data_IF_362343937998
#
_entry.id   IF_362343937998
#
_cell.length_a   1.000
_cell.length_b   1.000
_cell.length_c   1.000
_cell.angle_alpha   90.00
_cell.angle_beta   90.00
_cell.angle_gamma   90.00
#
_symmetry.space_group_name_H-M   'P 1'
#
loop_
_entity.id
_entity.type
_entity.pdbx_description
1 polymer ?
#
# COMPACT_ATOMS: atom_id res chain seq x y z
N UNK A 1 6.63 -8.29 12.13
CA UNK A 1 5.28 -7.96 12.82
C UNK A 1 4.62 -8.81 13.15
N UNK A 2 3.66 -8.97 12.40
CA UNK A 2 2.54 -10.69 12.50
C UNK A 2 3.62 -11.57 12.00
N UNK A 3 4.71 -11.94 12.67
CA UNK A 3 5.06 -13.06 12.60
C UNK A 3 4.78 -14.33 13.78
N UNK A 4 4.10 -14.01 14.88
CA UNK A 4 4.27 -14.87 15.81
C UNK A 4 2.40 -15.00 16.80
N UNK A 5 2.32 -15.91 17.58
CA UNK A 5 1.13 -15.79 17.78
C UNK A 5 1.15 -14.92 19.32
N UNK A 6 2.53 -14.96 19.71
CA UNK A 6 2.97 -13.68 21.13
C UNK A 6 2.27 -12.51 20.78
N UNK A 7 2.40 -11.86 19.05
CA UNK A 7 1.90 -10.48 18.72
C UNK A 7 0.31 -10.37 18.79
N UNK A 8 -0.04 -11.50 18.16
CA UNK A 8 -1.90 -11.26 18.84
C UNK A 8 -2.23 -11.46 19.88
N UNK A 9 -1.57 -12.40 20.75
CA UNK A 9 -1.79 -12.42 22.14
C UNK A 9 -1.85 -10.83 22.92
N UNK A 10 -0.48 -10.08 22.44
CA UNK A 10 -0.36 -9.02 22.66
C UNK A 10 -1.60 -7.98 22.42
N UNK A 11 -1.66 -7.92 21.39
CA UNK A 11 -2.70 -7.39 20.56
C UNK A 11 -3.99 -7.19 21.14
N UNK A 12 -4.82 -8.45 21.43
CA UNK A 12 -6.00 -8.51 22.23
C UNK A 12 -5.95 -8.44 23.25
N UNK A 13 -4.89 -8.68 23.98
CA UNK A 13 -4.92 -8.22 25.57
C UNK A 13 -4.57 -6.70 25.49
N UNK A 14 -3.81 -6.15 24.76
CA UNK A 14 -4.01 -4.51 24.76
C UNK A 14 -5.37 -3.64 24.52
N UNK A 15 -5.86 -4.32 23.22
CA UNK A 15 -7.68 -3.87 22.87
C UNK A 15 -7.92 -4.15 24.46
N UNK A 16 -8.36 -5.46 25.07
CA UNK A 16 -9.40 -5.62 25.86
C UNK A 16 -9.03 -5.02 27.75
N UNK A 17 -7.75 -5.04 27.74
CA UNK A 17 -7.08 -4.11 28.27
C UNK A 17 -7.42 -2.55 28.56
N UNK A 18 -7.70 -1.80 27.44
CA UNK A 18 -8.49 -0.59 26.95
C UNK A 18 -9.82 -0.44 26.99
N UNK A 19 -10.64 -1.30 26.82
CA UNK A 19 -12.12 -1.52 27.09
C UNK A 19 -12.33 -1.34 28.43
N UNK A 20 -11.02 -2.28 29.24
CA UNK A 20 -11.56 -2.22 30.54
C UNK A 20 -11.24 -1.40 31.37
N UNK A 21 -9.70 -0.44 30.66
CA UNK A 21 -9.66 0.41 31.47
C UNK A 21 -10.61 2.01 31.39
N UNK A 22 -11.21 2.11 29.82
CA UNK A 22 -11.95 2.93 29.60
C UNK A 22 -13.84 2.53 30.74
N UNK A 23 -13.87 1.56 30.64
CA UNK A 23 -15.31 1.35 31.18
C UNK A 23 -15.00 1.50 33.12
N UNK A 24 -13.45 0.97 33.70
CA UNK A 24 -13.29 1.92 34.83
C UNK A 24 -13.38 3.19 35.10
N UNK A 25 -12.96 3.83 34.01
CA UNK A 25 -12.43 5.24 34.36
C UNK A 25 -14.03 6.21 33.49
N UNK A 26 -14.96 5.57 33.47
CA UNK A 26 -16.53 6.23 33.45
C UNK A 26 -16.05 6.71 31.36
N UNK A 27 -15.94 5.95 30.78
CA UNK A 27 -15.67 6.48 29.09
C UNK A 27 -14.76 8.01 29.54
N UNK A 28 -14.19 8.02 29.70
CA UNK A 28 -13.33 9.32 29.66
C UNK A 28 -12.23 9.31 28.66
N UNK A 29 -11.40 7.71 28.61
CA UNK A 29 -10.49 7.32 27.50
C UNK A 29 -10.81 7.93 26.29
N UNK A 30 -10.28 8.73 25.73
CA UNK A 30 -9.92 9.28 24.14
C UNK A 30 -9.75 8.21 23.26
N UNK A 31 -10.01 8.28 22.01
CA UNK A 31 -9.42 7.53 21.20
C UNK A 31 -7.99 7.71 20.76
N UNK A 32 -7.43 8.65 20.58
CA UNK A 32 -5.62 9.71 20.76
C UNK A 32 -5.28 9.08 21.50
N UNK A 33 -5.90 8.95 23.07
CA UNK A 33 -4.82 8.35 24.23
C UNK A 33 -4.73 6.87 23.92
N UNK A 34 -5.94 6.33 23.31
CA UNK A 34 -5.26 4.62 23.79
C UNK A 34 -4.01 4.46 22.23
N UNK A 35 -4.66 4.92 21.23
CA UNK A 35 -3.83 4.74 20.28
C UNK A 35 -2.41 5.17 20.63
N UNK A 36 -2.03 6.34 20.94
CA UNK A 36 -1.00 6.78 21.43
C UNK A 36 -0.09 6.05 22.76
N UNK A 37 -0.51 5.52 23.43
CA UNK A 37 -0.16 4.39 24.16
C UNK A 37 0.37 2.67 23.34
N UNK A 38 -0.68 2.64 22.48
CA UNK A 38 -0.83 1.54 21.45
C UNK A 38 0.69 1.75 19.93
N UNK A 39 1.09 3.14 20.22
CA UNK A 39 2.03 3.76 19.33
C UNK A 39 3.47 3.67 19.89
N UNK A 40 3.21 4.17 21.04
CA UNK A 40 4.33 4.20 21.97
C UNK A 40 4.77 2.76 22.20
N UNK A 41 3.97 1.31 22.66
CA UNK A 41 4.70 0.35 23.16
C UNK A 41 5.22 -0.49 21.25
N UNK A 42 4.38 -0.19 20.38
CA UNK A 42 4.72 -0.22 19.18
C UNK A 42 6.11 -0.73 18.49
N UNK A 43 6.40 1.09 18.96
CA UNK A 43 7.80 1.91 18.77
C UNK A 43 8.78 1.28 19.53
N UNK A 44 8.48 1.08 20.85
CA UNK A 44 9.54 0.41 21.37
C UNK A 44 9.97 -1.00 21.22
N UNK A 45 9.19 -1.51 20.80
CA UNK A 45 8.84 -3.03 20.19
C UNK A 45 9.82 -3.28 18.73
N UNK A 46 9.09 -2.07 17.94
CA UNK A 46 9.21 -2.52 16.55
C UNK A 46 11.09 -1.70 16.13
N UNK A 47 11.39 -1.05 17.31
CA UNK A 47 12.67 0.01 17.13
C UNK A 47 13.63 -0.45 18.41
N UNK A 48 13.72 -1.46 18.79
CA UNK A 48 14.26 -2.09 19.85
C UNK A 48 15.66 -1.85 19.73
N UNK A 49 16.55 -1.94 18.96
CA UNK A 49 17.81 -1.90 18.36
C UNK A 49 18.10 -0.93 18.01
N UNK A 50 17.41 0.04 17.58
CA UNK A 50 17.77 1.74 16.93
C UNK A 50 16.78 2.64 16.88
N UNK A 51 16.87 3.67 18.03
CA UNK A 51 16.07 4.43 18.27
C UNK A 51 16.42 5.55 17.85
N UNK A 52 17.52 5.88 17.64
CA UNK A 52 18.42 7.38 17.14
C UNK A 52 17.77 7.45 15.49
N UNK A 53 17.41 7.08 14.38
CA UNK A 53 17.07 6.61 13.12
C UNK A 53 15.84 7.33 12.86
N UNK A 54 14.67 6.14 14.26
CA UNK A 54 13.34 6.78 13.49
C UNK A 54 12.73 8.10 14.19
N UNK A 55 13.55 8.60 15.15
CA UNK A 55 13.45 9.78 15.94
C UNK A 55 14.06 11.46 14.88
N UNK A 56 15.31 11.11 14.13
CA UNK A 56 15.60 11.63 13.23
C UNK A 56 14.99 11.92 12.15
N UNK A 57 14.64 10.89 11.33
CA UNK A 57 13.58 10.91 10.40
C UNK A 57 12.26 11.82 10.78
N UNK A 58 11.88 10.95 11.67
CA UNK A 58 10.83 11.77 11.94
C UNK A 58 11.15 13.36 12.59
N UNK A 59 11.33 13.66 13.10
CA UNK A 59 12.27 15.13 13.47
C UNK A 59 12.17 15.88 12.21
N UNK A 60 13.02 15.39 11.49
CA UNK A 60 13.13 15.99 10.03
C UNK A 60 11.94 15.81 9.15
N UNK A 61 10.76 14.95 9.17
CA UNK A 61 9.44 15.65 8.06
C UNK A 61 8.46 16.18 9.28
N UNK A 62 8.58 16.24 10.59
CA UNK A 62 8.03 17.16 10.94
C UNK A 62 8.38 18.34 10.98
N UNK A 63 9.62 19.00 11.08
CA UNK A 63 10.11 20.14 10.68
C UNK A 63 9.81 20.78 9.05
N UNK A 64 9.86 19.71 8.27
CA UNK A 64 9.88 19.99 6.66
C UNK A 64 8.27 20.60 6.85
N UNK A 65 6.95 19.74 7.35
CA UNK A 65 5.55 20.00 7.53
C UNK A 65 5.65 21.27 8.29
N UNK A 66 5.86 21.83 9.12
CA UNK A 66 6.29 22.74 9.77
C UNK A 66 6.53 23.86 8.96
N UNK A 67 7.95 23.93 8.14
CA UNK A 67 8.25 24.82 7.27
C UNK A 67 7.92 25.61 6.16
N UNK A 68 6.50 24.20 5.84
CA UNK A 68 5.59 24.46 4.75
C UNK A 68 4.48 25.06 5.35
N UNK A 69 4.18 24.83 6.39
CA UNK A 69 3.14 25.71 6.67
C UNK A 69 3.40 26.95 6.81
N UNK A 70 4.50 27.35 7.40
CA UNK A 70 5.06 28.48 7.74
C UNK A 70 5.02 29.43 6.04
N UNK A 71 5.04 29.01 5.57
CA UNK A 71 5.21 29.15 4.01
C UNK A 71 6.53 29.91 3.41
N UNK A 72 7.48 29.00 4.08
CA UNK A 72 9.00 29.01 4.12
C UNK A 72 9.49 28.09 3.03
N UNK A 73 9.14 26.92 2.80
CA UNK A 73 8.81 26.12 2.01
C UNK A 73 8.00 25.85 0.88
N UNK A 74 7.91 25.91 -0.71
CA UNK A 74 7.08 25.57 -1.97
C UNK A 74 6.93 24.31 -1.57
N UNK A 75 5.39 23.68 -2.18
CA UNK A 75 5.44 22.36 -2.17
C UNK A 75 6.21 21.43 -2.38
N UNK A 76 6.85 21.57 -3.86
CA UNK A 76 7.73 20.51 -4.00
C UNK A 76 9.06 20.78 -3.37
N UNK A 77 9.51 21.43 -3.11
CA UNK A 77 10.51 21.53 -2.28
C UNK A 77 10.39 20.22 -1.12
N UNK A 78 9.41 20.27 -0.37
CA UNK A 78 8.89 19.91 0.97
C UNK A 78 8.75 18.73 0.19
N UNK A 79 8.09 18.00 -0.52
CA UNK A 79 8.11 16.86 -1.04
C UNK A 79 9.26 16.24 -1.11
N UNK A 80 10.27 17.17 -1.92
CA UNK A 80 11.35 16.19 -2.48
C UNK A 80 12.52 15.77 -1.51
N UNK A 81 12.36 17.11 -0.28
CA UNK A 81 13.01 17.13 1.44
C UNK A 81 12.43 15.51 1.92
N UNK A 82 11.38 15.40 1.60
CA UNK A 82 10.93 14.50 2.59
C UNK A 82 11.21 12.92 2.17
N UNK A 83 11.10 12.63 0.62
CA UNK A 83 11.66 11.85 -0.28
C UNK A 83 13.05 11.73 -0.31
N UNK A 84 13.87 12.66 0.13
CA UNK A 84 15.53 12.61 0.18
C UNK A 84 15.80 11.37 1.00
N UNK A 85 15.56 10.94 2.00
CA UNK A 85 16.14 9.35 3.03
C UNK A 85 15.66 8.36 2.21
N UNK A 86 15.00 8.25 1.82
CA UNK A 86 14.02 7.36 1.13
C UNK A 86 15.54 6.73 -0.18
N UNK A 87 15.11 8.02 -0.96
CA UNK A 87 16.57 7.94 -1.71
C UNK A 87 17.72 7.55 -1.96
N UNK A 88 18.14 8.31 -0.31
CA UNK A 88 19.37 8.42 -0.43
C UNK A 88 19.59 6.76 -0.16
N UNK A 89 18.68 6.18 0.57
CA UNK A 89 18.85 4.71 1.43
C UNK A 89 18.70 3.60 0.22
N UNK A 90 17.62 3.94 -0.95
CA UNK A 90 17.54 2.77 -2.33
C UNK A 90 18.80 3.43 -3.14
N UNK A 91 19.51 4.31 -3.20
CA UNK A 91 20.74 4.13 -4.06
C UNK A 91 21.76 3.64 -3.34
N UNK A 92 21.80 3.08 -2.55
CA UNK A 92 22.96 3.00 -1.88
C UNK A 92 23.86 3.72 -1.30
N UNK A 93 23.71 5.30 -1.78
CA UNK A 93 24.31 6.60 -0.75
C UNK A 93 24.74 6.86 0.33
N UNK A 94 23.54 5.90 1.05
CA UNK A 94 23.60 6.62 2.42
C UNK A 94 22.52 5.27 3.37
N UNK A 95 23.24 4.07 4.04
CA UNK A 95 22.60 3.19 4.41
C UNK A 95 22.41 3.69 5.78
N UNK A 96 22.81 4.52 6.47
CA UNK A 96 22.66 5.24 7.83
C UNK A 96 21.47 5.57 8.23
N UNK A 97 20.45 5.66 7.34
CA UNK A 97 19.21 6.50 6.93
C UNK A 97 18.15 5.22 7.15
N UNK A 98 18.53 4.08 6.86
CA UNK A 98 17.75 3.00 6.49
C UNK A 98 17.08 2.49 7.81
N UNK A 99 15.67 2.39 8.02
CA UNK A 99 14.56 1.38 9.05
C UNK A 99 13.85 1.00 8.67
N UNK A 100 13.29 0.21 9.59
CA UNK A 100 11.77 -0.89 9.30
C UNK A 100 10.83 0.27 8.84
N UNK A 101 10.17 0.18 8.00
CA UNK A 101 8.75 1.17 7.12
C UNK A 101 9.47 2.66 6.95
N UNK A 102 10.62 2.83 6.05
CA UNK A 102 10.92 4.10 5.80
C UNK A 102 10.14 4.56 4.64
N UNK A 103 9.71 3.39 4.11
CA UNK A 103 8.73 3.67 2.53
C UNK A 103 7.74 4.17 2.97
N UNK A 104 7.03 3.13 3.45
CA UNK A 104 5.76 3.91 4.15
C UNK A 104 5.32 4.71 4.66
N UNK A 105 6.63 5.11 5.81
CA UNK A 105 6.42 6.58 6.34
C UNK A 105 6.63 7.61 5.80
N UNK A 106 7.65 7.74 4.64
CA UNK A 106 7.72 8.71 3.40
C UNK A 106 6.44 9.31 2.80
N UNK A 107 5.92 7.84 2.15
CA UNK A 107 4.25 8.40 1.83
C UNK A 107 3.22 9.13 2.70
N UNK A 108 3.38 8.15 3.56
CA UNK A 108 2.56 9.02 4.39
C UNK A 108 2.97 10.37 4.92
N UNK A 109 3.95 10.99 5.22
CA UNK A 109 4.41 12.39 5.20
C UNK A 109 3.83 12.98 4.52
N UNK A 110 4.30 12.52 3.35
CA UNK A 110 3.98 13.60 1.75
C UNK A 110 2.68 13.44 1.55
N UNK A 111 1.90 12.40 2.24
CA UNK A 111 0.27 12.56 2.03
C UNK A 111 -0.05 13.56 3.56
N UNK A 112 0.43 13.75 4.32
CA UNK A 112 0.18 14.53 5.04
C UNK A 112 0.34 16.49 5.03
N UNK A 113 1.87 16.25 4.29
CA UNK A 113 2.30 17.52 3.61
C UNK A 113 1.41 18.44 2.27
N UNK A 114 0.50 17.51 1.77
CA UNK A 114 -0.26 17.56 0.16
C UNK A 114 -1.49 17.67 0.68
N UNK A 115 -2.63 17.24 2.08
CA UNK A 115 -3.54 17.41 2.30
C UNK A 115 -4.07 17.35 3.60
N UNK A 116 -2.95 17.94 4.67
CA UNK A 116 -3.46 18.79 5.72
C UNK A 116 -3.56 20.21 5.71
N UNK A 117 -4.69 20.40 6.83
CA UNK A 117 -5.83 21.58 6.44
C UNK A 117 -5.15 22.20 7.69
N UNK A 118 -5.34 23.51 7.71
CA UNK A 118 -5.27 24.39 8.93
C UNK A 118 -6.02 24.20 10.01
N UNK A 119 -7.26 23.68 9.74
CA UNK A 119 -8.76 23.40 10.64
C UNK A 119 -8.43 21.98 11.63
N UNK A 120 -7.22 20.88 10.81
CA UNK A 120 -6.99 19.82 11.26
C UNK A 120 -6.17 19.86 12.78
N UNK A 121 -6.10 21.30 12.90
CA UNK A 121 -5.09 21.74 13.91
C UNK A 121 -4.85 21.07 15.22
N UNK A 122 -3.86 20.37 15.11
CA UNK A 122 -3.65 19.47 16.43
C UNK A 122 -1.94 18.90 15.97
N UNK A 123 -0.97 19.23 16.85
CA UNK A 123 0.01 19.00 18.16
C UNK A 123 0.67 17.63 17.19
N UNK A 124 2.12 18.29 17.33
CA UNK A 124 3.09 16.85 17.33
C UNK A 124 2.93 15.19 17.52
N UNK A 125 1.86 14.96 18.42
CA UNK A 125 1.54 13.32 19.25
C UNK A 125 0.27 13.32 17.90
N UNK A 126 -0.24 13.67 17.45
CA UNK A 126 -1.66 13.13 15.73
C UNK A 126 -0.27 13.16 15.12
N UNK A 127 0.80 13.85 14.37
CA UNK A 127 1.82 13.34 13.50
C UNK A 127 2.32 12.12 14.06
N UNK A 128 3.03 12.08 14.99
CA UNK A 128 3.87 10.91 15.66
C UNK A 128 3.14 9.49 15.58
N UNK A 129 1.92 9.41 16.08
CA UNK A 129 1.01 8.37 16.00
C UNK A 129 0.27 8.09 14.75
N UNK A 130 0.18 8.73 13.99
CA UNK A 130 -0.04 8.67 12.09
C UNK A 130 0.97 7.92 11.89
N UNK A 131 2.44 8.59 12.01
CA UNK A 131 3.75 8.03 10.66
C UNK A 131 4.18 6.41 12.12
N UNK A 132 3.96 6.86 12.88
CA UNK A 132 4.20 5.51 13.76
C UNK A 132 3.55 4.50 13.93
N UNK A 133 1.95 4.58 13.56
CA UNK A 133 0.83 3.69 13.55
C UNK A 133 1.73 2.16 13.37
N UNK A 134 1.98 1.24 14.82
CA UNK A 134 2.54 -0.09 14.46
C UNK A 134 1.69 -1.21 13.47
N UNK A 135 0.08 -0.83 12.91
CA UNK A 135 -0.56 -1.86 12.48
C UNK A 135 -0.11 -1.43 11.07
N UNK A 136 0.11 -0.19 10.48
CA UNK A 136 0.65 0.21 8.87
C UNK A 136 2.12 0.37 8.46
N UNK A 137 2.95 0.11 9.35
CA UNK A 137 4.53 1.29 9.46
C UNK A 137 5.24 0.33 8.24
N UNK A 138 5.16 -0.79 8.64
CA UNK A 138 6.40 -1.98 7.45
C UNK A 138 5.63 -2.07 6.21
N UNK A 139 4.42 -2.10 5.87
CA UNK A 139 3.61 -2.62 5.13
C UNK A 139 2.39 -2.52 4.96
N UNK A 140 1.53 -1.62 5.46
CA UNK A 140 0.34 -1.81 5.77
C UNK A 140 -0.75 -1.08 4.78
N UNK A 141 -1.66 -1.00 5.00
CA UNK A 141 -2.47 -0.36 4.08
C UNK A 141 -2.26 1.16 3.95
N UNK A 142 -2.50 1.83 3.00
CA UNK A 142 -2.18 3.24 2.98
C UNK A 142 -2.94 4.21 3.87
N UNK A 143 -2.84 4.30 4.92
CA UNK A 143 -4.36 4.95 5.59
C UNK A 143 -4.18 6.34 5.15
N UNK A 144 -4.58 7.12 4.86
CA UNK A 144 -4.44 8.80 4.53
C UNK A 144 -4.96 9.19 5.99
N UNK A 145 -4.10 10.69 5.99
CA UNK A 145 -4.07 11.70 6.80
C UNK A 145 -5.70 12.08 7.35
N UNK A 146 -6.82 12.84 6.09
CA UNK A 146 -7.81 12.60 6.76
C UNK A 146 -8.91 12.10 7.00
N UNK A 147 -8.36 10.67 7.15
CA UNK A 147 -9.21 9.50 7.75
C UNK A 147 -8.73 9.16 8.76
N UNK A 148 -7.25 9.78 9.19
CA UNK A 148 -7.26 9.43 10.34
C UNK A 148 -7.31 10.25 11.54
N UNK A 149 -7.49 12.05 10.86
CA UNK A 149 -7.65 12.58 11.93
C UNK A 149 -9.03 12.73 12.20
N UNK A 150 -10.17 12.13 10.96
CA UNK A 150 -11.27 11.87 12.02
C UNK A 150 -11.80 10.44 12.90
N UNK A 151 -11.04 9.77 12.49
CA UNK A 151 -10.48 8.61 13.80
C UNK A 151 -10.57 9.13 14.96
N UNK A 152 -8.89 9.76 14.87
CA UNK A 152 -8.35 9.75 16.25
C UNK A 152 -9.06 10.80 16.97
N UNK A 153 -10.00 11.61 16.34
CA UNK A 153 -10.94 12.41 16.87
C UNK A 153 -11.88 12.44 17.74
N UNK A 154 -12.27 10.95 17.58
CA UNK A 154 -13.59 10.69 17.92
C UNK A 154 -13.41 10.63 19.80
N UNK A 155 -14.81 11.17 20.60
CA UNK A 155 -14.11 11.69 21.63
C UNK A 155 -14.27 10.32 23.33
N UNK A 156 -14.79 9.34 22.54
CA UNK A 156 -14.49 8.34 23.67
C UNK A 156 -14.24 6.67 23.01
N UNK A 157 -13.11 6.44 23.56
CA UNK A 157 -12.64 5.07 23.16
C UNK A 157 -13.81 3.82 23.34
N UNK A 158 -14.86 3.70 22.62
CA UNK A 158 -15.71 2.55 22.64
C UNK A 158 -15.70 1.14 21.38
N UNK A 159 -15.36 -0.08 21.21
CA UNK A 159 -15.25 -0.76 20.92
C UNK A 159 -16.76 -1.79 21.29
N UNK A 160 -18.27 -1.46 20.17
CA UNK A 160 -19.12 -2.08 19.89
C UNK A 160 -18.62 -3.64 19.83
N UNK A 161 -19.72 -4.46 20.21
CA UNK A 161 -19.66 -6.11 19.65
C UNK A 161 -19.91 -6.74 18.00
N UNK A 162 -20.33 -5.18 17.51
CA UNK A 162 -20.64 -4.94 16.19
C UNK A 162 -19.68 -4.75 15.53
N UNK A 163 -18.68 -3.77 15.93
CA UNK A 163 -17.05 -3.93 15.69
C UNK A 163 -15.96 -4.92 16.08
N UNK A 164 -16.14 -5.65 16.94
CA UNK A 164 -15.33 -6.51 17.42
C UNK A 164 -15.82 -7.78 16.74
N UNK A 165 -17.03 -8.29 15.95
CA UNK A 165 -16.83 -9.82 15.64
C UNK A 165 -16.33 -9.86 14.07
N UNK A 166 -16.23 -8.90 13.56
CA UNK A 166 -15.50 -8.68 12.22
C UNK A 166 -14.44 -8.25 12.35
N UNK A 167 -13.81 -7.81 13.37
CA UNK A 167 -12.55 -7.21 13.49
C UNK A 167 -11.38 -8.77 13.94
N UNK A 168 -12.40 -9.82 14.76
CA UNK A 168 -11.84 -10.81 14.59
C UNK A 168 -12.08 -12.13 13.30
N UNK A 169 -13.15 -11.63 12.67
CA UNK A 169 -13.57 -12.28 11.69
C UNK A 169 -12.01 -12.41 10.43
N UNK A 170 -11.84 -10.52 10.39
CA UNK A 170 -10.99 -10.32 9.17
C UNK A 170 -9.36 -10.60 9.79
N UNK A 171 -9.19 -10.86 11.39
CA UNK A 171 -7.92 -11.33 11.69
C UNK A 171 -7.91 -12.81 11.49
N UNK A 172 -8.89 -13.82 11.70
CA UNK A 172 -8.34 -14.89 11.35
C UNK A 172 -8.30 -14.96 10.32
N UNK A 173 -9.33 -14.92 9.23
CA UNK A 173 -9.09 -14.81 7.92
C UNK A 173 -7.17 -14.53 7.54
N UNK A 174 -7.42 -13.41 8.31
CA UNK A 174 -5.65 -13.22 7.72
C UNK A 174 -4.83 -13.77 8.29
N UNK A 175 -4.60 -14.72 9.20
CA UNK A 175 -4.20 -15.72 10.08
C UNK A 175 -4.20 -16.92 8.89
N UNK A 176 -5.10 -17.11 8.64
CA UNK A 176 -5.33 -18.47 7.43
C UNK A 176 -4.75 -18.47 6.68
N UNK A 177 -4.97 -17.03 5.80
CA UNK A 177 -4.02 -16.71 4.40
C UNK A 177 -2.88 -16.65 5.07
N UNK A 178 -2.09 -15.89 5.66
CA UNK A 178 -0.95 -15.71 5.86
C UNK A 178 0.00 -17.24 6.19
N UNK A 179 -0.76 -17.63 7.22
CA UNK A 179 0.11 -18.69 7.81
C UNK A 179 -0.26 -20.44 7.89
N UNK A 180 -1.45 -20.07 6.58
CA UNK A 180 -1.76 -22.16 6.51
C UNK A 180 -1.41 -21.62 4.58
N UNK A 181 -2.15 -20.84 4.06
CA UNK A 181 -2.04 -20.87 2.58
C UNK A 181 -0.41 -20.22 1.77
N UNK A 182 -0.26 -18.83 2.18
CA UNK A 182 1.23 -18.64 1.60
C UNK A 182 2.39 -19.51 2.24
N UNK A 183 2.68 -19.99 3.25
CA UNK A 183 3.32 -21.16 3.99
C UNK A 183 2.87 -22.27 2.90
N UNK A 184 1.69 -22.88 3.07
CA UNK A 184 2.09 -24.19 1.52
C UNK A 184 2.36 -23.76 0.81
N UNK A 185 2.04 -22.71 0.09
CA UNK A 185 2.52 -22.26 -1.76
C UNK A 185 4.17 -22.03 -1.88
N UNK A 186 4.72 -21.85 -0.53
CA UNK A 186 5.69 -20.98 -0.39
C UNK A 186 6.57 -22.49 -0.62
N UNK A 187 6.22 -23.57 0.33
CA UNK A 187 7.26 -24.72 0.91
C UNK A 187 6.84 -26.00 0.02
N UNK A 188 5.67 -26.20 -0.65
CA UNK A 188 5.46 -27.02 -1.41
C UNK A 188 5.74 -26.44 -2.89
N UNK A 189 5.79 -25.51 -3.32
CA UNK A 189 6.09 -25.22 -4.67
C UNK A 189 7.00 -24.18 -4.91
N UNK A 190 7.08 -22.72 -4.57
CA UNK A 190 7.91 -22.11 -4.66
C UNK A 190 9.36 -22.83 -4.44
N UNK A 191 9.75 -23.12 -3.51
CA UNK A 191 11.17 -23.81 -2.88
C UNK A 191 11.49 -24.65 -3.69
N UNK A 192 10.46 -25.92 -3.94
CA UNK A 192 10.97 -26.87 -4.37
C UNK A 192 11.18 -26.68 -6.62
N UNK A 193 10.82 -25.51 -7.09
CA UNK A 193 10.07 -25.27 -8.31
C UNK A 193 11.48 -24.00 -8.70
N UNK A 194 11.85 -22.94 -7.86
CA UNK A 194 12.70 -22.09 -7.74
C UNK A 194 14.09 -22.12 -8.28
N UNK A 195 15.04 -23.42 -8.09
CA UNK A 195 16.21 -24.03 -8.28
C UNK A 195 16.28 -24.95 -9.53
N UNK A 196 15.08 -25.14 -10.87
CA UNK A 196 15.02 -26.36 -11.36
C UNK A 196 15.51 -25.26 -12.91
N UNK A 197 15.84 -25.56 -13.92
CA UNK A 197 16.46 -24.55 -14.92
C UNK A 197 15.07 -24.20 -15.50
N UNK A 198 15.31 -23.21 -15.98
CA UNK A 198 14.10 -22.37 -16.70
C UNK A 198 13.54 -23.44 -18.16
N UNK A 199 12.51 -23.30 -17.92
CA UNK A 199 11.80 -23.41 -19.19
C UNK A 199 10.24 -23.10 -18.77
N UNK A 200 9.19 -23.32 -20.29
CA UNK A 200 8.19 -22.66 -19.91
C UNK A 200 7.37 -23.07 -19.21
N UNK A 201 7.73 -24.44 -18.50
CA UNK A 201 6.82 -24.81 -17.64
C UNK A 201 6.83 -24.24 -16.56
N UNK A 202 7.97 -24.45 -16.05
CA UNK A 202 8.46 -23.71 -14.82
C UNK A 202 8.09 -21.86 -14.55
N UNK A 203 8.13 -21.73 -15.96
CA UNK A 203 7.83 -19.96 -15.78
C UNK A 203 6.24 -19.92 -15.36
N UNK A 204 5.48 -20.66 -16.02
CA UNK A 204 4.15 -20.56 -15.89
C UNK A 204 3.73 -21.01 -14.25
N UNK A 205 4.21 -22.42 -13.90
CA UNK A 205 4.18 -22.80 -12.11
C UNK A 205 4.83 -21.65 -11.99
N UNK A 206 5.72 -21.19 -11.27
CA UNK A 206 6.23 -20.11 -10.98
C UNK A 206 5.21 -18.64 -11.01
N UNK A 207 4.85 -18.12 -12.00
CA UNK A 207 3.95 -17.03 -11.85
C UNK A 207 2.58 -17.19 -11.17
N UNK A 208 1.98 -18.28 -11.26
CA UNK A 208 0.92 -18.55 -10.44
C UNK A 208 0.86 -18.78 -9.66
N UNK A 209 1.99 -19.46 -8.55
CA UNK A 209 2.80 -19.96 -7.41
C UNK A 209 3.09 -18.72 -6.74
N UNK A 210 4.04 -17.81 -7.58
CA UNK A 210 4.78 -16.67 -6.69
C UNK A 210 3.19 -15.65 -6.64
N UNK A 211 2.32 -15.33 -7.56
CA UNK A 211 0.91 -14.70 -7.51
C UNK A 211 0.36 -15.46 -6.31
N UNK A 212 0.32 -16.09 -6.20
CA UNK A 212 -0.52 -16.96 -5.27
C UNK A 212 -0.27 -16.70 -3.76
N UNK A 213 0.87 -16.98 -4.03
CA UNK A 213 1.80 -16.91 -2.41
C UNK A 213 1.99 -15.29 -1.98
N UNK A 214 2.42 -14.37 -2.54
CA UNK A 214 2.56 -12.69 -2.88
C UNK A 214 1.37 -12.24 -1.95
N UNK A 215 0.06 -13.28 -3.21
CA UNK A 215 -1.39 -12.39 -2.60
C UNK A 215 -2.04 -13.26 -1.48
N UNK A 216 -1.68 -14.16 -1.09
CA UNK A 216 -1.98 -14.89 0.51
C UNK A 216 -1.25 -14.37 1.72
N UNK A 217 0.01 -13.87 0.99
CA UNK A 217 1.17 -13.58 2.51
C UNK A 217 0.74 -11.69 2.49
N UNK A 218 0.21 -10.84 1.83
CA UNK A 218 0.26 -9.86 1.90
C UNK A 218 -1.39 -9.40 2.53
N UNK A 219 -2.11 -10.26 1.47
CA UNK A 219 -3.39 -10.04 1.97
C UNK A 219 -3.89 -10.68 3.57
N UNK A 220 -2.86 -11.16 3.89
CA UNK A 220 -3.02 -12.14 5.09
C UNK A 220 -2.74 -11.22 5.99
N UNK A 221 -1.58 -10.34 5.98
CA UNK A 221 -1.09 -9.08 6.46
C UNK A 221 -1.88 -7.76 6.48
N UNK A 222 -2.36 -7.47 5.57
CA UNK A 222 -3.25 -6.40 5.66
C UNK A 222 -4.61 -6.67 6.46
N UNK A 223 -5.25 -8.16 6.41
CA UNK A 223 -6.26 -8.19 6.94
C UNK A 223 -6.02 -8.15 8.30
N UNK A 224 -5.00 -8.68 8.81
CA UNK A 224 -5.17 -8.53 10.11
C UNK A 224 -4.89 -7.27 10.63
N UNK A 225 -4.22 -6.86 9.95
CA UNK A 225 -3.81 -4.97 10.22
C UNK A 225 -5.59 -4.21 9.95
N UNK A 226 -6.13 -4.70 9.23
CA UNK A 226 -7.47 -3.99 9.32
C UNK A 226 -8.13 -4.32 10.38
N UNK A 227 -8.60 -5.86 10.93
CA UNK A 227 -8.71 -6.06 11.93
C UNK A 227 -8.66 -5.41 13.23
N UNK A 228 -6.96 -5.38 13.50
CA UNK A 228 -5.88 -4.82 14.49
C UNK A 228 -6.98 -3.41 15.02
N UNK A 229 -7.14 -2.74 13.56
CA UNK A 229 -7.46 -1.13 13.61
C UNK A 229 -8.58 -0.79 14.40
N UNK A 230 -9.84 -2.01 13.40
CA UNK A 230 -11.10 -1.62 13.62
C UNK A 230 -11.29 -2.17 15.67
N UNK A 231 -10.28 -2.84 16.03
CA UNK A 231 -10.00 -3.48 17.68
C UNK A 231 -9.73 -1.94 17.93
N UNK A 232 -9.48 -0.71 17.25
CA UNK A 232 -8.79 0.49 17.80
C UNK A 232 -10.00 1.69 17.09
N UNK A 233 -10.68 1.03 16.78
CA UNK A 233 -12.16 2.10 16.44
C UNK A 233 -11.04 2.67 15.06
N UNK A 234 -10.17 2.09 14.24
CA UNK A 234 -9.62 2.71 13.26
C UNK A 234 -10.22 2.17 12.20
N UNK A 235 -10.39 3.33 11.20
CA UNK A 235 -11.15 2.58 9.76
C UNK A 235 -9.87 2.23 8.69
N UNK A 236 -9.12 1.28 8.55
CA UNK A 236 -7.84 1.59 7.93
C UNK A 236 -8.79 0.77 6.77
N UNK A 237 -7.94 1.43 5.18
CA UNK A 237 -8.72 1.17 3.78
C UNK A 237 -8.05 -0.58 3.91
N UNK A 238 -9.10 -1.20 2.91
CA UNK A 238 -8.70 -2.37 2.64
C UNK A 238 -7.67 -2.11 0.99
N UNK A 239 -6.68 -3.59 1.28
CA UNK A 239 -5.88 -3.40 0.59
C UNK A 239 -6.39 -4.33 -0.66
N UNK A 240 -7.02 -5.33 -0.62
CA UNK A 240 -7.59 -6.46 -1.33
C UNK A 240 -8.73 -6.52 -1.77
N UNK A 241 -9.56 -7.17 -2.98
CA UNK A 241 -10.72 -7.38 -3.14
C UNK A 241 -11.18 -8.45 -4.23
N UNK A 242 -10.63 -9.54 -3.64
CA UNK A 242 -11.10 -10.95 -4.90
C UNK A 242 -9.41 -10.52 -6.41
N UNK A 243 -8.54 -9.98 -6.37
CA UNK A 243 -7.98 -9.68 -7.37
C UNK A 243 -8.13 -10.12 -8.79
N UNK A 244 -8.28 -11.98 -8.54
CA UNK A 244 -8.49 -13.26 -9.53
C UNK A 244 -9.66 -13.11 -9.79
N UNK A 245 -11.05 -12.21 -9.97
CA UNK A 245 -12.19 -11.56 -10.41
C UNK A 245 -11.51 -10.28 -11.50
N UNK A 246 -10.37 -9.78 -11.44
CA UNK A 246 -10.41 -8.76 -12.22
C UNK A 246 -10.72 -9.15 -13.60
N UNK A 247 -11.78 -8.02 -14.39
CA UNK A 247 -12.05 -8.17 -16.18
C UNK A 247 -10.44 -7.70 -16.85
N UNK A 248 -10.29 -7.08 -16.27
CA UNK A 248 -8.97 -5.86 -17.19
C UNK A 248 -7.88 -5.64 -16.43
N UNK A 249 -6.76 -4.95 -17.12
CA UNK A 249 -6.17 -4.42 -16.01
C UNK A 249 -6.32 -3.34 -15.10
N UNK A 250 -7.23 -2.46 -15.64
CA UNK A 250 -7.61 -1.50 -14.78
C UNK A 250 -8.52 -2.15 -13.43
N UNK A 251 -9.19 -3.10 -13.66
CA UNK A 251 -10.23 -3.42 -12.77
C UNK A 251 -8.97 -4.53 -11.81
N UNK A 252 -7.97 -5.18 -12.23
CA UNK A 252 -6.79 -5.38 -11.52
C UNK A 252 -6.47 -4.66 -10.43
N UNK A 253 -5.75 -3.38 -10.96
CA UNK A 253 -5.35 -2.59 -9.65
C UNK A 253 -6.43 -1.68 -8.98
N UNK A 254 -7.70 -2.23 -9.01
CA UNK A 254 -8.86 -1.93 -8.46
C UNK A 254 -8.86 -2.99 -7.09
N UNK A 255 -8.72 -4.06 -7.31
CA UNK A 255 -8.42 -4.91 -6.36
C UNK A 255 -7.21 -5.62 -5.83
N UNK A 256 -6.07 -4.86 -6.77
CA UNK A 256 -5.13 -5.46 -6.01
C UNK A 256 -3.98 -3.72 -5.42
N UNK A 257 -3.66 -4.56 -4.08
CA UNK A 257 -2.96 -3.17 -3.22
C UNK A 257 -3.85 -1.76 -3.53
N UNK A 258 -5.06 -1.70 -3.23
CA UNK A 258 -5.88 -0.41 -3.85
C UNK A 258 -5.50 0.48 -3.08
N UNK A 259 -5.16 0.47 -1.27
CA UNK A 259 -5.10 1.88 -0.97
C UNK A 259 -4.19 2.23 -1.58
N UNK A 260 -2.47 1.63 -2.21
CA UNK A 260 -1.73 2.46 -2.47
C UNK A 260 -1.54 2.24 -3.84
N UNK A 261 -2.62 2.08 -4.95
CA UNK A 261 -3.31 2.51 -6.18
C UNK A 261 -3.93 3.57 -6.14
N UNK A 262 -4.70 3.68 -5.20
CA UNK A 262 -5.22 5.01 -4.52
C UNK A 262 -4.55 6.14 -4.61
N UNK A 263 -3.33 5.90 -3.77
CA UNK A 263 -2.48 7.12 -3.13
C UNK A 263 -1.66 7.15 -4.29
N UNK A 264 -0.89 5.99 -5.48
CA UNK A 264 -0.65 6.43 -6.70
C UNK A 264 -0.50 7.29 -7.64
N UNK A 265 -2.35 6.86 -7.59
CA UNK A 265 -3.51 8.08 -8.51
C UNK A 265 -3.28 8.96 -8.16
N UNK A 266 -3.18 9.78 -7.24
CA UNK A 266 -3.68 11.01 -6.29
C UNK A 266 -2.43 11.79 -6.14
N UNK A 267 -1.56 10.89 -6.01
CA UNK A 267 -0.09 11.56 -5.57
C UNK A 267 0.86 11.61 -6.86
N UNK A 268 1.04 10.82 -7.59
CA UNK A 268 1.64 10.69 -8.95
C UNK A 268 1.08 10.55 -10.44
N UNK A 269 -0.26 9.92 -10.55
CA UNK A 269 -0.86 9.97 -11.55
C UNK A 269 -1.65 11.37 -12.03
N UNK A 270 -1.93 11.78 -11.20
CA UNK A 270 -2.96 13.16 -11.34
C UNK A 270 -2.04 14.16 -11.58
N UNK A 271 -0.64 14.58 -10.24
CA UNK A 271 0.07 15.46 -10.68
C UNK A 271 0.39 15.50 -12.23
N UNK A 272 1.46 13.94 -12.89
CA UNK A 272 1.52 14.23 -14.15
C UNK A 272 0.58 14.32 -15.09
N UNK A 273 -0.80 13.96 -15.20
CA UNK A 273 -1.71 14.41 -16.37
C UNK A 273 -1.97 15.73 -16.36
N UNK A 274 -2.09 16.26 -15.00
CA UNK A 274 -2.51 17.52 -15.12
C UNK A 274 -1.41 18.88 -15.74
N UNK A 275 0.03 18.40 -15.07
CA UNK A 275 1.10 19.18 -15.90
C UNK A 275 0.92 19.00 -17.42
N UNK A 276 0.78 17.32 -17.98
CA UNK A 276 1.05 17.37 -19.80
C UNK A 276 0.08 18.13 -20.25
N UNK A 277 -1.23 18.27 -19.34
CA UNK A 277 -2.41 18.99 -19.78
C UNK A 277 -2.25 20.27 -19.77
N UNK A 278 -1.45 21.08 -19.61
CA UNK A 278 -0.76 22.15 -19.21
C UNK A 278 -0.28 22.58 -21.03
N UNK A 279 0.03 21.73 -21.83
CA UNK A 279 0.63 21.59 -22.91
C UNK A 279 -0.38 21.47 -23.88
N UNK A 280 -0.45 22.59 -24.60
CA UNK A 280 -1.26 21.94 -26.17
C UNK A 280 -1.95 20.63 -26.64
N UNK A 281 -0.62 20.49 -27.16
CA UNK A 281 -0.16 19.17 -27.79
C UNK A 281 -0.98 18.58 -27.10
N UNK A 282 -0.53 17.94 -25.97
CA UNK A 282 -1.28 16.63 -24.85
C UNK A 282 -2.87 17.40 -24.60
N UNK A 283 -3.52 18.65 -24.84
CA UNK A 283 -4.61 18.70 -24.65
C UNK A 283 -5.92 18.36 -25.56
N UNK A 284 -5.11 18.68 -26.65
CA UNK A 284 -5.78 18.05 -28.21
C UNK A 284 -5.66 16.26 -28.14
N UNK A 285 -4.16 15.73 -26.96
CA UNK A 285 -4.14 14.29 -27.64
C UNK A 285 -4.41 13.79 -25.99
N UNK A 286 -5.77 14.05 -25.42
CA UNK A 286 -5.57 13.25 -24.07
C UNK A 286 -5.15 12.34 -23.98
N UNK A 287 -5.59 11.00 -24.40
CA UNK A 287 -5.60 9.51 -24.47
C UNK A 287 -3.85 9.53 -24.31
N UNK A 288 -3.37 10.45 -24.93
CA UNK A 288 -1.87 10.01 -24.73
C UNK A 288 -1.23 10.25 -23.50
N UNK A 289 -1.62 11.57 -22.80
CA UNK A 289 -1.50 12.13 -22.12
C UNK A 289 -1.49 11.24 -20.61
N UNK A 290 -3.06 10.49 -21.11
CA UNK A 290 -3.77 9.55 -19.79
C UNK A 290 -2.19 8.41 -19.96
N UNK A 291 -2.33 7.47 -21.37
CA UNK A 291 -0.97 6.98 -20.98
C UNK A 291 0.06 6.95 -20.58
N UNK A 292 0.73 7.84 -21.00
CA UNK A 292 2.19 8.13 -20.46
C UNK A 292 1.75 8.66 -19.15
N UNK A 293 0.71 9.49 -18.04
CA UNK A 293 0.55 9.29 -16.97
C UNK A 293 0.20 7.71 -16.33
N UNK A 294 -0.17 6.55 -16.79
CA UNK A 294 -0.63 5.12 -16.65
C UNK A 294 1.04 4.74 -16.49
N UNK A 295 1.74 4.67 -17.79
CA UNK A 295 3.11 3.87 -17.94
C UNK A 295 3.82 4.71 -16.27
N UNK A 296 3.84 5.77 -16.82
CA UNK A 296 4.62 6.69 -15.51
C UNK A 296 4.84 6.13 -14.56
N UNK A 297 3.22 6.03 -13.52
CA UNK A 297 2.93 6.04 -12.59
C UNK A 297 2.99 4.27 -12.11
N UNK A 298 3.00 3.04 -13.22
CA UNK A 298 3.56 1.69 -12.53
C UNK A 298 5.05 1.78 -12.91
N UNK A 299 5.37 2.26 -13.71
CA UNK A 299 6.86 2.33 -13.65
C UNK A 299 7.56 3.35 -11.90
N UNK A 300 7.67 4.18 -12.17
CA UNK A 300 8.07 4.46 -10.62
C UNK A 300 7.19 3.75 -9.67
N UNK A 301 6.15 3.01 -9.51
CA UNK A 301 5.98 2.12 -8.64
C UNK A 301 6.94 0.80 -8.52
N UNK A 302 7.13 0.33 -9.89
CA UNK A 302 8.56 -0.63 -9.93
C UNK A 302 9.81 -0.07 -9.22
N UNK A 303 10.41 0.96 -9.49
CA UNK A 303 11.46 1.57 -9.28
C UNK A 303 11.61 1.78 -7.68
N UNK A 304 10.43 2.59 -7.10
CA UNK A 304 10.11 2.14 -5.60
C UNK A 304 10.29 1.16 -5.11
N UNK A 305 9.63 -0.13 -5.46
CA UNK A 305 10.29 -1.48 -4.77
C UNK A 305 11.83 -1.30 -4.82
N UNK A 306 12.54 -1.29 -5.89
CA UNK A 306 13.83 -1.49 -6.01
C UNK A 306 14.38 -0.82 -7.09
N UNK A 307 15.70 -0.98 -7.56
CA UNK A 307 16.73 0.15 -8.70
C UNK A 307 17.30 -1.30 -9.51
N UNK A 308 16.75 -2.97 -8.72
CA UNK A 308 17.08 -4.14 -9.59
C UNK A 308 16.08 -4.28 -10.75
N UNK A 309 17.13 -5.08 -11.59
CA UNK A 309 15.92 -5.15 -13.51
C UNK A 309 14.84 -5.29 -13.36
N UNK A 310 14.58 -6.39 -12.39
CA UNK A 310 13.66 -7.04 -12.22
C UNK A 310 12.50 -5.93 -11.69
N UNK A 311 12.54 -5.93 -10.68
CA UNK A 311 11.26 -4.39 -10.47
C UNK A 311 10.99 -3.37 -11.25
N UNK A 312 12.06 -3.00 -11.94
CA UNK A 312 12.22 -2.42 -13.60
C UNK A 312 11.84 -2.60 -14.75
N UNK A 313 11.46 -3.76 -15.00
CA UNK A 313 11.03 -4.66 -16.30
C UNK A 313 9.50 -4.79 -15.38
N UNK A 314 9.16 -5.00 -14.04
CA UNK A 314 7.96 -5.61 -13.67
C UNK A 314 7.36 -4.15 -13.80
N UNK A 315 7.26 -3.03 -13.20
CA UNK A 315 6.73 -1.73 -13.23
C UNK A 315 6.27 -1.63 -14.89
N UNK A 316 7.08 -1.67 -15.68
CA UNK A 316 7.33 -1.30 -17.08
C UNK A 316 5.90 -2.31 -17.53
N UNK A 317 6.34 -3.25 -17.69
CA UNK A 317 5.26 -4.20 -18.08
C UNK A 317 4.07 -4.34 -17.78
N UNK A 318 3.71 -4.02 -15.99
CA UNK A 318 2.27 -3.48 -15.76
C UNK A 318 2.02 -1.98 -16.50
N UNK A 319 2.53 -1.20 -16.47
CA UNK A 319 2.74 0.06 -17.45
C UNK A 319 2.21 -0.16 -19.04
N UNK A 320 3.14 -0.81 -19.33
CA UNK A 320 2.62 -1.58 -20.88
C UNK A 320 1.12 -2.05 -20.90
N UNK A 321 0.84 -3.25 -20.20
CA UNK A 321 -0.31 -3.75 -20.29
C UNK A 321 -1.51 -2.91 -20.14
N UNK A 322 -1.47 -1.93 -18.84
CA UNK A 322 -2.58 -0.94 -18.89
C UNK A 322 -2.49 0.44 -20.00
N UNK A 323 -1.25 0.88 -20.46
CA UNK A 323 -1.76 1.13 -21.55
C UNK A 323 -2.15 0.93 -22.68
N UNK A 324 -2.01 -0.57 -23.58
CA UNK A 324 -1.99 -1.49 -24.29
C UNK A 324 -3.84 -1.42 -24.41
N UNK A 325 -4.32 -1.87 -23.08
CA UNK A 325 -5.90 -1.86 -22.56
C UNK A 325 -6.53 -0.78 -23.11
N UNK A 326 -6.06 0.62 -22.00
CA UNK A 326 -6.27 1.95 -22.60
C UNK A 326 -6.72 2.16 -23.67
N UNK A 327 -5.60 2.07 -25.29
CA UNK A 327 -5.58 2.13 -26.46
C UNK A 327 -6.69 1.29 -26.91
N UNK A 328 -6.85 -0.06 -26.24
CA UNK A 328 -7.57 -0.60 -26.93
C UNK A 328 -9.16 -0.49 -27.23
N UNK A 329 -9.75 0.12 -25.42
CA UNK A 329 -10.61 1.21 -25.22
C UNK A 329 -10.90 1.87 -26.03
N UNK A 330 -9.77 2.63 -26.10
CA UNK A 330 -9.73 4.01 -27.12
C UNK A 330 -10.21 3.93 -28.20
N UNK A 331 -9.88 2.79 -28.88
CA UNK A 331 -9.88 2.31 -30.35
C UNK A 331 -11.49 1.59 -30.63
N UNK A 332 -11.89 1.17 -29.49
CA UNK A 332 -13.54 0.26 -29.46
C UNK A 332 -14.12 1.55 -29.85
N UNK A 333 -14.13 2.82 -28.52
CA UNK A 333 -14.93 3.58 -28.80
C UNK A 333 -15.34 4.73 -30.33
N UNK A 334 -14.50 4.24 -30.88
CA UNK A 334 -14.11 4.97 -32.33
C UNK A 334 -14.65 3.79 -33.27
N UNK A 335 -14.74 2.69 -32.95
CA UNK A 335 -15.34 1.74 -33.91
C UNK A 335 -16.33 0.38 -33.07
N UNK A 336 -17.46 1.16 -33.63
CA UNK A 336 -19.12 -0.17 -32.76
C UNK A 336 -18.65 -1.55 -33.51
N UNK A 337 -18.02 -2.01 -34.38
CA UNK A 337 -17.65 -3.49 -34.70
C UNK A 337 -16.84 -4.23 -33.78
N UNK A 338 -15.79 -3.02 -33.47
CA UNK A 338 -14.29 -3.74 -32.28
C UNK A 338 -14.97 -3.32 -31.22
N UNK A 339 -15.74 -2.21 -30.82
CA UNK A 339 -16.69 -2.66 -29.25
C UNK A 339 -17.58 -4.06 -29.31
N UNK A 340 -18.36 -4.16 -30.11
CA UNK A 340 -19.19 -5.34 -30.20
C UNK A 340 -18.28 -6.86 -30.03
N UNK A 341 -17.56 -6.82 -30.47
CA UNK A 341 -16.55 -8.23 -30.57
C UNK A 341 -15.86 -8.48 -29.72
N UNK A 342 -15.26 -6.90 -28.51
CA UNK A 342 -14.67 -7.12 -27.96
C UNK A 342 -15.88 -7.55 -26.26
N UNK A 343 -16.80 -7.42 -26.27
CA UNK A 343 -18.03 -7.58 -25.71
C UNK A 343 -18.57 -9.34 -25.73
N UNK A 344 -18.36 -10.01 -26.69
CA UNK A 344 -18.57 -10.91 -26.71
C UNK A 344 -18.28 -12.01 -25.66
N UNK A 345 -18.67 -12.68 -25.29
CA UNK A 345 -18.69 -13.35 -23.65
C UNK A 345 -17.44 -14.26 -23.63
N UNK A 346 -16.80 -14.96 -25.28
CA UNK A 346 -15.26 -15.72 -25.19
C UNK A 346 -14.24 -14.55 -25.03
N UNK A 347 -14.29 -13.71 -25.86
CA UNK A 347 -13.42 -12.96 -26.54
C UNK A 347 -13.29 -12.02 -24.91
N UNK A 348 -14.41 -11.63 -24.33
CA UNK A 348 -13.93 -11.25 -22.52
C UNK A 348 -13.44 -11.86 -21.80
N UNK A 349 -13.90 -13.48 -21.98
CA UNK A 349 -13.20 -14.48 -20.92
C UNK A 349 -11.70 -14.41 -21.55
N UNK A 350 -11.19 -14.77 -22.49
CA UNK A 350 -9.69 -14.67 -23.00
C UNK A 350 -9.37 -13.48 -22.56
N UNK A 351 -9.73 -12.12 -22.71
CA UNK A 351 -9.10 -11.16 -22.48
C UNK A 351 -8.50 -10.95 -20.28
N UNK A 352 -9.75 -11.25 -20.03
CA UNK A 352 -9.58 -11.88 -18.50
C UNK A 352 -8.69 -12.82 -18.27
N UNK A 353 -8.35 -13.61 -18.73
CA UNK A 353 -7.44 -14.55 -18.95
C UNK A 353 -6.17 -13.97 -19.29
N UNK A 354 -5.67 -13.37 -20.33
CA UNK A 354 -4.87 -12.43 -20.55
C UNK A 354 -4.11 -11.20 -19.48
N UNK A 355 -5.33 -10.74 -19.08
CA UNK A 355 -4.86 -9.71 -18.04
C UNK A 355 -4.84 -10.62 -16.82
N UNK A 356 -4.95 -11.65 -16.66
CA UNK A 356 -4.42 -12.51 -14.83
C UNK A 356 -3.52 -13.48 -15.25
N UNK A 357 -2.88 -13.63 -16.81
CA UNK A 357 -1.48 -14.46 -16.85
C UNK A 357 -0.43 -13.19 -16.47
N UNK A 358 -0.94 -12.16 -17.50
CA UNK A 358 0.05 -11.07 -18.15
C UNK A 358 0.40 -10.42 -16.35
N UNK A 359 -0.34 -10.39 -15.45
CA UNK A 359 -0.07 -9.81 -14.09
C UNK A 359 0.69 -10.92 -13.75
N UNK A 360 0.13 -11.74 -13.48
CA UNK A 360 0.98 -12.99 -12.75
C UNK A 360 2.56 -13.22 -13.21
N UNK A 361 2.68 -13.25 -14.79
CA UNK A 361 3.98 -13.08 -15.40
C UNK A 361 4.92 -11.56 -14.92
N UNK A 362 4.77 -10.73 -14.72
CA UNK A 362 4.60 -9.22 -14.37
C UNK A 362 4.89 -9.35 -12.87
N UNK A 363 4.54 -10.29 -11.84
CA UNK A 363 4.42 -10.74 -10.29
C UNK A 363 5.83 -11.70 -10.44
N UNK A 364 6.01 -12.69 -11.22
CA UNK A 364 6.90 -13.49 -11.49
C UNK A 364 8.36 -12.79 -11.86
N UNK A 365 8.01 -11.76 -12.44
CA UNK A 365 9.68 -10.60 -12.93
C UNK A 365 9.78 -10.42 -11.65
N UNK A 366 9.02 -9.54 -10.91
CA UNK A 366 9.23 -8.78 -9.47
C UNK A 366 9.67 -10.10 -8.65
N UNK A 367 9.52 -11.37 -8.75
CA UNK A 367 10.10 -11.72 -7.47
C UNK A 367 11.69 -11.99 -7.32
N UNK A 368 12.29 -11.32 -8.54
CA UNK A 368 13.59 -12.03 -8.88
C UNK A 368 13.99 -13.30 -9.30
N UNK A 369 13.25 -14.79 -9.36
CA UNK A 369 13.03 -15.55 -9.55
C UNK A 369 13.15 -15.89 -10.87
N UNK A 370 12.70 -14.93 -11.48
CA UNK A 370 12.67 -15.02 -13.05
C UNK A 370 13.84 -15.08 -13.60
N UNK A 371 14.48 -15.56 -14.66
CA UNK A 371 15.77 -15.06 -15.22
C UNK A 371 16.22 -14.10 -15.79
N UNK A 372 15.39 -12.82 -15.57
CA UNK A 372 15.11 -11.55 -16.52
C UNK A 372 16.07 -10.53 -15.12
#
# INVERSE_FOLDING_TARGET
>A
MYSSGTFFFCLFGLALLFVLINRLWHYRLTYLSAISALVLLGWGYIFQGDYIVPVAVFLSFYIIVTLKEKGWLKTWQAVTLTLLPLFLVKLHLNNHWGMIGLSFMTFRAVDVLLYRTKKDGQNFLHYFCYLFMPLVISAGPMYRWRAWVTDSNKPSFVITREQFLPAMEQIFIGIIQKFLFATLIDNLVIQSWSHRPFTLSVGVVMSVAYSAYLYFDFAGYSNMAIGAGRLFGLNIPANFNMPILAKNPQDFWRRFHISLSEWLRDVVFMPIYMNLMKIDFFRQNKTLAQNIGIFCTLFCMGAWNGLERHYIISGALFGAISVAHNMLQWSAKRSPTLSNWLQRPVIAFLGRILTLASAAVSLYIFSGMSPL
#
